data_IF_828631417379
#
_entry.id   IF_828631417379
#
_cell.length_a   1.000
_cell.length_b   1.000
_cell.length_c   1.000
_cell.angle_alpha   90.00
_cell.angle_beta   90.00
_cell.angle_gamma   90.00
#
_symmetry.space_group_name_H-M   'P 1'
#
loop_
_entity.id
_entity.type
_entity.pdbx_description
1 polymer ?
#
# COMPACT_ATOMS: atom_id res chain seq x y z
N UNK A 1 23.39 -20.25 -16.09
CA UNK A 1 22.53 -20.93 -15.06
C UNK A 1 23.74 -21.03 -14.09
N UNK A 2 22.27 -21.70 -12.96
CA UNK A 2 22.89 -21.99 -11.52
C UNK A 2 22.29 -21.08 -10.42
N UNK A 3 22.38 -21.87 -8.87
CA UNK A 3 21.61 -21.19 -7.97
C UNK A 3 23.00 -19.99 -7.41
N UNK A 4 22.06 -18.76 -7.44
CA UNK A 4 23.28 -17.18 -6.93
C UNK A 4 23.99 -17.40 -7.66
N UNK A 5 24.18 -17.11 -8.73
CA UNK A 5 25.23 -16.54 -10.21
C UNK A 5 25.66 -15.22 -9.35
N UNK A 6 24.99 -14.66 -9.35
CA UNK A 6 25.34 -13.21 -8.87
C UNK A 6 25.81 -12.74 -7.59
N UNK A 7 26.16 -13.70 -6.34
CA UNK A 7 25.72 -13.45 -5.43
C UNK A 7 26.93 -12.69 -4.77
N UNK A 8 26.82 -11.50 -3.97
CA UNK A 8 27.97 -10.63 -3.55
C UNK A 8 28.62 -10.05 -4.59
N UNK A 9 28.05 -9.70 -5.97
CA UNK A 9 28.78 -8.82 -6.91
C UNK A 9 28.16 -7.36 -7.10
N UNK A 10 28.94 -6.62 -7.37
CA UNK A 10 28.26 -5.55 -8.10
C UNK A 10 29.05 -4.69 -9.13
N UNK A 11 28.56 -3.60 -9.47
CA UNK A 11 28.20 -3.37 -10.48
C UNK A 11 27.76 -3.99 -11.93
N UNK A 12 26.30 -4.30 -11.27
CA UNK A 12 26.34 -5.25 -13.23
C UNK A 12 24.46 -4.73 -13.52
N UNK A 13 25.06 -4.57 -15.22
CA UNK A 13 24.44 -4.20 -15.99
C UNK A 13 23.53 -5.75 -16.40
N UNK A 14 22.47 -5.73 -16.35
CA UNK A 14 21.75 -6.97 -17.39
C UNK A 14 20.62 -6.65 -17.80
N UNK A 15 20.67 -7.04 -19.57
CA UNK A 15 19.85 -6.06 -20.47
C UNK A 15 19.41 -7.39 -21.06
N UNK A 16 18.30 -7.34 -21.57
CA UNK A 16 17.63 -8.32 -22.42
C UNK A 16 18.07 -9.97 -21.51
N UNK A 17 18.16 -10.13 -20.16
CA UNK A 17 18.56 -11.24 -19.61
C UNK A 17 17.42 -12.44 -19.29
N UNK A 18 17.85 -13.18 -18.76
CA UNK A 18 16.22 -14.79 -18.48
C UNK A 18 17.70 -15.05 -16.87
N UNK A 19 16.51 -15.19 -15.88
CA UNK A 19 16.99 -15.24 -14.62
C UNK A 19 16.06 -16.71 -14.57
N UNK A 20 16.50 -17.52 -14.42
CA UNK A 20 15.88 -19.22 -14.90
C UNK A 20 16.05 -19.85 -13.45
N UNK A 21 16.48 -19.45 -12.28
CA UNK A 21 17.02 -20.12 -11.19
C UNK A 21 17.09 -19.46 -9.22
N UNK A 22 17.17 -19.75 -8.52
CA UNK A 22 16.79 -18.93 -7.30
C UNK A 22 17.83 -18.26 -7.35
N UNK A 23 17.29 -17.11 -5.93
CA UNK A 23 18.54 -16.93 -5.45
C UNK A 23 19.55 -15.86 -6.53
N UNK A 24 19.31 -15.07 -7.65
CA UNK A 24 19.95 -14.69 -8.61
C UNK A 24 21.19 -13.62 -7.80
N UNK A 25 20.39 -12.33 -7.17
CA UNK A 25 21.30 -11.50 -7.00
C UNK A 25 21.01 -10.89 -5.57
N UNK A 26 21.59 -11.69 -4.50
CA UNK A 26 21.75 -11.94 -2.88
C UNK A 26 22.81 -10.92 -2.74
N UNK A 27 22.85 -9.81 -1.86
CA UNK A 27 23.81 -9.52 -1.32
C UNK A 27 24.76 -8.78 -2.53
N UNK A 28 23.80 -8.06 -3.89
CA UNK A 28 24.23 -7.72 -4.43
C UNK A 28 24.49 -6.14 -4.60
N UNK A 29 25.33 -5.21 -4.85
CA UNK A 29 25.22 -3.69 -4.91
C UNK A 29 25.41 -3.02 -6.45
N UNK A 30 24.57 -1.65 -6.79
CA UNK A 30 24.33 -1.49 -8.18
C UNK A 30 23.93 -2.19 -9.14
N UNK A 31 22.94 -2.46 -8.99
CA UNK A 31 22.16 -3.44 -10.19
C UNK A 31 21.34 -2.56 -11.36
N UNK A 32 21.56 -3.19 -12.66
CA UNK A 32 20.75 -2.34 -13.49
C UNK A 32 20.25 -3.66 -13.81
N UNK A 33 19.01 -3.90 -13.64
CA UNK A 33 18.09 -4.95 -15.29
C UNK A 33 17.16 -4.34 -15.73
N UNK A 34 17.63 -4.14 -16.98
CA UNK A 34 16.71 -4.00 -17.93
C UNK A 34 16.02 -4.87 -18.95
N UNK A 35 15.14 -4.65 -19.56
CA UNK A 35 14.67 -5.95 -20.37
C UNK A 35 14.27 -7.15 -19.91
N UNK A 36 14.21 -7.48 -18.67
CA UNK A 36 14.87 -8.66 -18.41
C UNK A 36 13.23 -9.60 -17.82
N UNK A 37 13.67 -11.27 -17.95
CA UNK A 37 12.72 -11.66 -17.27
C UNK A 37 12.75 -12.49 -16.29
N UNK A 38 12.55 -12.70 -15.00
CA UNK A 38 12.60 -13.51 -13.77
C UNK A 38 11.46 -14.38 -13.59
N UNK A 39 11.98 -16.21 -14.06
CA UNK A 39 11.50 -16.90 -14.24
C UNK A 39 10.62 -17.36 -13.17
N UNK A 40 9.42 -18.06 -12.51
CA UNK A 40 8.93 -18.96 -11.75
C UNK A 40 9.49 -19.55 -10.23
N UNK A 41 10.59 -19.83 -10.82
CA UNK A 41 11.32 -20.65 -10.25
C UNK A 41 12.77 -19.73 -9.56
N UNK A 42 12.67 -18.20 -10.10
CA UNK A 42 13.85 -17.05 -9.38
C UNK A 42 13.52 -16.48 -8.23
N UNK A 43 12.87 -17.22 -7.78
CA UNK A 43 12.36 -16.95 -6.10
C UNK A 43 13.32 -16.54 -5.17
N UNK A 44 12.95 -15.57 -4.35
CA UNK A 44 13.57 -14.83 -3.04
C UNK A 44 15.30 -14.31 -4.30
N UNK A 45 14.59 -13.39 -5.17
CA UNK A 45 15.91 -13.09 -6.12
C UNK A 45 16.51 -12.10 -6.13
N UNK A 46 15.91 -11.17 -5.29
CA UNK A 46 16.95 -9.91 -4.81
C UNK A 46 16.93 -9.29 -3.59
N UNK A 47 17.69 -10.45 -2.35
CA UNK A 47 17.93 -10.05 -1.54
C UNK A 47 18.48 -9.28 -0.41
N UNK A 48 18.69 -8.60 0.39
CA UNK A 48 19.75 -7.96 0.72
C UNK A 48 20.87 -7.33 0.13
N UNK A 49 19.85 -6.77 -0.93
CA UNK A 49 20.78 -6.05 -2.02
C UNK A 49 20.54 -4.13 -1.85
N UNK A 50 21.05 -3.51 -2.79
CA UNK A 50 21.33 -2.58 -2.34
C UNK A 50 21.51 -1.62 -3.91
N UNK A 51 20.72 -0.38 -3.85
CA UNK A 51 21.41 0.17 -5.29
C UNK A 51 20.63 -0.41 -6.46
N UNK A 52 19.02 -0.97 -6.63
CA UNK A 52 18.92 -1.82 -7.40
C UNK A 52 17.43 -0.91 -8.66
N UNK A 53 17.53 -1.05 -9.53
CA UNK A 53 16.99 -0.36 -11.13
C UNK A 53 16.58 -1.87 -11.74
N UNK A 54 15.20 -1.78 -11.52
CA UNK A 54 14.63 -2.78 -12.27
C UNK A 54 13.50 -2.02 -13.69
N UNK A 55 14.32 -1.93 -14.77
CA UNK A 55 12.93 -0.83 -15.27
C UNK A 55 12.67 -2.16 -17.17
N UNK A 56 11.23 -1.86 -17.32
CA UNK A 56 10.80 -3.07 -18.50
C UNK A 56 10.67 -4.13 -18.07
N UNK A 57 10.69 -4.67 -17.05
CA UNK A 57 11.16 -6.16 -15.99
C UNK A 57 9.79 -7.53 -16.17
N UNK A 58 9.87 -8.42 -16.32
CA UNK A 58 8.83 -9.10 -15.66
C UNK A 58 9.09 -9.92 -15.04
N UNK A 59 8.39 -10.13 -13.69
CA UNK A 59 9.01 -10.67 -12.32
C UNK A 59 7.79 -11.93 -12.06
N UNK A 60 8.11 -12.97 -12.43
CA UNK A 60 7.70 -14.30 -12.83
C UNK A 60 7.17 -15.39 -11.18
N UNK A 61 8.70 -14.48 -10.09
CA UNK A 61 8.65 -15.25 -8.89
C UNK A 61 8.18 -14.45 -7.64
N UNK A 62 7.67 -15.52 -6.44
CA UNK A 62 7.33 -15.26 -5.60
C UNK A 62 9.07 -14.57 -4.85
N UNK A 63 8.28 -13.71 -4.07
CA UNK A 63 8.97 -13.06 -2.37
C UNK A 63 10.62 -12.76 -3.47
N UNK A 64 10.19 -11.69 -4.52
CA UNK A 64 11.23 -10.78 -5.08
C UNK A 64 12.34 -10.00 -4.42
N UNK A 65 11.79 -9.00 -3.69
CA UNK A 65 12.70 -8.58 -3.12
C UNK A 65 12.34 -8.84 -1.76
N UNK A 66 13.92 -8.69 -1.04
CA UNK A 66 13.59 -8.43 0.60
C UNK A 66 14.79 -7.59 1.34
N UNK A 67 14.34 -7.01 2.00
CA UNK A 67 15.77 -6.37 2.38
C UNK A 67 16.78 -5.06 1.67
N UNK A 68 16.01 -4.90 0.49
CA UNK A 68 16.78 -4.36 -0.14
C UNK A 68 16.73 -2.67 -0.06
N UNK A 69 17.55 -1.85 -0.03
CA UNK A 69 17.55 -0.66 -0.23
C UNK A 69 18.17 0.21 -1.51
N UNK A 70 17.46 1.85 -1.35
CA UNK A 70 17.59 2.22 -2.63
C UNK A 70 17.21 1.11 -3.63
N UNK A 71 16.35 1.20 -4.10
CA UNK A 71 15.66 0.75 -5.03
C UNK A 71 14.53 1.61 -5.73
N UNK A 72 14.83 1.50 -7.34
CA UNK A 72 13.67 1.85 -8.66
C UNK A 72 13.23 1.05 -9.29
N UNK A 73 11.72 0.94 -9.32
CA UNK A 73 11.39 0.09 -10.28
C UNK A 73 10.19 0.95 -11.27
N UNK A 74 10.38 0.75 -12.34
CA UNK A 74 9.70 1.78 -13.36
C UNK A 74 9.47 0.10 -14.84
N UNK A 75 7.88 0.37 -14.80
CA UNK A 75 7.42 -0.58 -15.87
C UNK A 75 7.42 -2.09 -15.19
N UNK A 76 7.85 -2.17 -14.07
CA UNK A 76 7.91 -3.56 -13.97
C UNK A 76 6.56 -4.61 -13.36
N UNK A 77 6.29 -5.41 -13.98
CA UNK A 77 5.40 -6.39 -13.70
C UNK A 77 5.32 -7.93 -12.67
N UNK A 78 4.60 -8.01 -11.74
CA UNK A 78 5.07 -8.97 -11.07
C UNK A 78 3.77 -9.68 -10.72
N UNK A 79 3.94 -11.31 -11.64
CA UNK A 79 3.14 -12.03 -12.00
C UNK A 79 2.44 -13.24 -10.48
N UNK A 80 4.06 -13.36 -9.56
CA UNK A 80 3.42 -13.44 -8.14
C UNK A 80 4.50 -12.65 -7.52
N UNK A 81 3.87 -11.56 -6.75
CA UNK A 81 4.31 -10.52 -5.79
C UNK A 81 4.11 -11.52 -4.64
N UNK A 82 3.81 -12.26 -4.14
CA UNK A 82 3.69 -13.19 -2.97
C UNK A 82 4.82 -12.68 -2.01
N UNK A 83 4.76 -12.12 -0.64
CA UNK A 83 6.03 -11.67 -0.14
C UNK A 83 6.77 -11.27 -0.65
N UNK A 84 6.54 -10.12 -1.84
CA UNK A 84 7.43 -9.21 -2.08
C UNK A 84 7.81 -7.92 -1.68
N UNK A 85 8.81 -7.44 -1.82
CA UNK A 85 9.28 -5.88 -1.04
C UNK A 85 9.27 -5.87 0.73
N UNK A 86 9.55 -6.83 1.39
CA UNK A 86 9.64 -7.04 2.98
C UNK A 86 10.99 -6.01 2.87
N UNK A 87 10.50 -5.39 4.32
CA UNK A 87 11.60 -4.73 4.53
C UNK A 87 12.74 -4.25 4.05
N UNK A 88 12.09 -2.98 3.23
CA UNK A 88 13.05 -2.78 1.94
C UNK A 88 12.86 -1.18 2.46
N UNK A 89 13.78 -0.32 2.21
CA UNK A 89 13.53 1.16 2.28
C UNK A 89 14.16 1.70 1.03
N UNK A 90 13.71 3.28 1.00
CA UNK A 90 14.23 4.24 0.03
C UNK A 90 14.01 3.52 -1.25
N UNK A 91 11.96 2.93 -1.72
CA UNK A 91 11.68 2.69 -2.90
C UNK A 91 11.01 3.11 -3.63
N UNK A 92 10.90 3.64 -4.99
CA UNK A 92 10.28 3.88 -5.65
C UNK A 92 10.02 2.83 -6.92
N UNK A 93 8.40 3.40 -6.90
CA UNK A 93 7.52 2.50 -7.61
C UNK A 93 7.50 3.13 -8.66
N UNK A 94 7.34 2.96 -10.16
CA UNK A 94 6.58 3.72 -10.92
C UNK A 94 6.14 2.61 -12.21
N UNK A 95 4.83 3.00 -12.66
CA UNK A 95 4.05 2.17 -13.57
C UNK A 95 4.44 0.46 -13.42
N UNK A 96 3.70 0.22 -11.83
CA UNK A 96 4.43 -1.22 -11.38
C UNK A 96 2.40 -2.15 -11.54
N UNK A 97 2.36 -3.52 -11.86
CA UNK A 97 1.49 -4.27 -11.73
C UNK A 97 1.96 -5.06 -10.86
N UNK A 98 1.48 -5.74 -9.74
CA UNK A 98 1.76 -6.57 -8.54
C UNK A 98 0.26 -7.50 -8.14
N UNK A 99 0.58 -8.89 -8.61
CA UNK A 99 -0.49 -9.72 -7.80
C UNK A 99 0.32 -10.75 -6.78
N UNK A 100 -0.42 -10.41 -5.54
CA UNK A 100 -0.06 -11.34 -4.59
C UNK A 100 -0.26 -11.05 -3.65
N UNK A 101 -0.32 -11.67 -1.99
CA UNK A 101 -0.43 -11.20 -0.78
C UNK A 101 0.54 -10.78 -0.19
N UNK A 102 0.77 -9.72 0.96
CA UNK A 102 1.93 -9.75 1.27
C UNK A 102 2.74 -8.47 0.89
N UNK A 103 2.53 -7.51 0.10
CA UNK A 103 3.15 -6.66 -1.04
C UNK A 103 3.61 -5.71 0.14
N UNK A 104 4.92 -5.71 0.04
CA UNK A 104 5.02 -4.07 0.74
C UNK A 104 5.17 -4.21 2.60
N UNK A 105 5.57 -5.33 3.11
CA UNK A 105 5.36 -5.60 4.52
C UNK A 105 6.92 -4.78 5.10
N UNK A 106 6.83 -4.18 6.09
CA UNK A 106 7.52 -3.12 6.85
C UNK A 106 8.38 -2.64 6.49
N UNK A 107 8.11 -1.86 5.29
CA UNK A 107 8.82 -0.84 4.37
C UNK A 107 8.74 0.85 4.93
N UNK A 108 10.02 1.05 4.52
CA UNK A 108 10.09 2.54 5.21
C UNK A 108 10.72 3.29 3.90
N UNK A 109 10.03 4.79 3.56
CA UNK A 109 11.03 5.76 2.80
C UNK A 109 9.81 5.31 1.21
N UNK A 110 8.62 4.66 1.08
CA UNK A 110 8.02 4.03 -0.61
C UNK A 110 7.75 5.55 -1.30
N UNK A 111 8.01 5.62 -2.53
CA UNK A 111 7.26 6.70 -3.00
C UNK A 111 6.84 5.93 -5.08
N UNK A 112 5.15 6.24 -4.48
CA UNK A 112 4.68 4.98 -5.69
C UNK A 112 3.19 5.59 -6.22
N UNK A 113 3.97 5.46 -7.73
CA UNK A 113 3.07 6.11 -8.80
C UNK A 113 2.41 5.31 -9.78
N UNK A 114 0.81 5.34 -10.36
CA UNK A 114 0.66 4.16 -11.45
C UNK A 114 0.88 2.82 -10.53
N UNK A 115 0.26 2.26 -9.58
CA UNK A 115 0.61 1.02 -8.74
C UNK A 115 -0.92 0.29 -9.26
N UNK A 116 -0.96 -1.10 -10.05
CA UNK A 116 -2.14 -1.57 -9.26
C UNK A 116 -1.97 -2.79 -9.02
N UNK A 117 -2.25 -3.18 -8.06
CA UNK A 117 -2.30 -3.94 -6.72
C UNK A 117 -3.46 -4.94 -6.40
N UNK A 118 -2.94 -6.10 -6.49
CA UNK A 118 -4.22 -7.08 -6.12
C UNK A 118 -3.66 -8.17 -5.49
N UNK A 119 -4.06 -8.60 -3.86
CA UNK A 119 -3.60 -9.51 -3.37
C UNK A 119 -4.02 -8.60 -1.45
N UNK A 120 -4.00 -9.43 -0.67
CA UNK A 120 -4.10 -8.92 0.74
C UNK A 120 -3.07 -8.51 1.16
N UNK A 121 -3.19 -7.87 2.32
CA UNK A 121 -2.46 -7.14 3.26
C UNK A 121 -1.11 -6.50 2.81
N UNK A 122 -1.59 -5.67 2.06
CA UNK A 122 -0.40 -4.75 0.91
C UNK A 122 -0.11 -3.60 2.40
N UNK A 123 1.02 -3.53 2.01
CA UNK A 123 1.56 -2.26 3.11
C UNK A 123 1.87 -2.39 4.76
N UNK A 124 1.38 -3.61 5.58
CA UNK A 124 1.12 -3.74 6.70
C UNK A 124 2.68 -3.37 7.35
N UNK A 125 2.56 -2.31 8.19
CA UNK A 125 3.91 -1.76 9.16
C UNK A 125 4.58 -0.66 8.17
N UNK A 126 4.04 -0.43 7.12
CA UNK A 126 4.66 0.30 6.59
C UNK A 126 5.27 1.77 6.93
N UNK A 127 6.37 2.47 6.97
CA UNK A 127 6.12 4.01 7.62
C UNK A 127 6.64 4.98 6.12
N UNK A 128 6.07 6.10 6.23
CA UNK A 128 6.55 7.47 5.25
C UNK A 128 6.51 6.94 3.41
N UNK A 129 5.17 6.59 3.73
CA UNK A 129 4.39 5.90 2.25
C UNK A 129 3.89 7.24 1.36
N UNK A 130 4.28 7.21 0.16
CA UNK A 130 3.41 8.26 -1.03
C UNK A 130 2.95 7.61 -1.89
N UNK A 131 1.75 7.32 -2.02
CA UNK A 131 1.15 6.79 -2.96
C UNK A 131 0.26 7.58 -4.05
N UNK A 132 0.04 7.86 -5.26
CA UNK A 132 -0.65 8.48 -6.30
C UNK A 132 -1.21 7.69 -7.28
N UNK A 133 -1.85 8.47 -7.95
CA UNK A 133 -2.74 7.53 -9.03
C UNK A 133 -2.86 6.14 -9.24
N UNK A 134 -3.21 5.83 -8.55
CA UNK A 134 -2.79 3.76 -8.18
C UNK A 134 -4.23 3.17 -7.67
N UNK A 135 -4.31 2.09 -7.86
CA UNK A 135 -4.79 1.10 -7.62
C UNK A 135 -5.05 -0.07 -6.84
N UNK A 136 -5.54 -0.34 -5.74
CA UNK A 136 -5.20 -0.82 -4.38
C UNK A 136 -6.44 -2.02 -4.42
N UNK A 137 -6.60 -3.31 -4.99
CA UNK A 137 -7.54 -3.89 -3.97
C UNK A 137 -6.98 -5.00 -3.22
N UNK A 138 -6.91 -4.68 -1.89
CA UNK A 138 -6.43 -5.87 -1.15
C UNK A 138 -7.01 -5.69 0.40
N UNK A 139 -7.60 -6.75 0.30
CA UNK A 139 -8.66 -7.26 1.80
C UNK A 139 -8.34 -6.34 3.42
N UNK A 140 -6.69 -6.54 3.34
CA UNK A 140 -6.35 -5.62 4.82
C UNK A 140 -5.04 -4.80 4.56
N UNK A 141 -5.48 -3.35 3.85
CA UNK A 141 -4.45 -2.68 3.46
C UNK A 141 -4.18 -1.25 4.32
N UNK A 142 -2.24 -0.97 4.55
CA UNK A 142 -2.42 -0.16 5.73
C UNK A 142 -2.30 -0.69 7.02
N UNK A 143 -2.14 -1.57 7.85
CA UNK A 143 -2.31 -2.34 8.85
C UNK A 143 -0.88 -1.43 9.34
N UNK A 144 -1.15 -1.17 10.83
CA UNK A 144 -0.02 -0.49 11.46
C UNK A 144 1.14 0.05 11.12
N UNK A 145 -0.01 1.21 10.07
CA UNK A 145 1.11 2.20 9.12
C UNK A 145 1.78 3.15 10.11
N UNK A 146 2.58 4.12 9.28
CA UNK A 146 2.98 5.75 9.93
C UNK A 146 3.36 6.36 9.19
N UNK A 147 2.48 7.82 9.06
CA UNK A 147 3.16 8.73 8.20
C UNK A 147 2.61 8.07 6.41
N UNK A 148 1.18 8.03 6.26
CA UNK A 148 0.82 7.88 4.88
C UNK A 148 0.21 8.75 4.23
N UNK A 149 0.60 9.14 3.03
CA UNK A 149 0.01 9.97 2.18
C UNK A 149 -0.74 9.27 1.19
N UNK A 150 -1.87 9.15 0.76
CA UNK A 150 -2.78 8.66 -0.69
C UNK A 150 -2.99 9.61 -1.50
N UNK A 151 -2.90 9.47 -2.57
CA UNK A 151 -3.73 10.86 -3.15
C UNK A 151 -3.83 10.21 -4.85
N UNK A 152 -5.13 10.58 -5.11
CA UNK A 152 -5.95 10.59 -6.56
C UNK A 152 -5.94 8.30 -6.48
N UNK A 153 -6.45 8.10 -5.83
CA UNK A 153 -6.20 6.34 -5.61
C UNK A 153 -7.67 5.57 -5.64
N UNK A 154 -7.89 4.58 -6.46
CA UNK A 154 -9.18 3.66 -5.97
C UNK A 154 -8.31 2.73 -5.13
N UNK A 155 -9.11 2.52 -3.71
CA UNK A 155 -9.20 1.49 -2.82
C UNK A 155 -10.24 0.62 -2.63
N UNK A 156 -9.98 -0.80 -2.47
CA UNK A 156 -11.22 -1.60 -2.29
C UNK A 156 -10.59 -2.86 -1.69
N UNK A 157 -11.25 -2.76 -0.50
CA UNK A 157 -10.98 -3.78 0.97
C UNK A 157 -11.27 -4.37 1.80
N UNK A 158 -11.67 -5.61 2.30
CA UNK A 158 -12.60 -5.12 4.08
C UNK A 158 -11.79 -4.63 4.86
N UNK A 159 -11.05 -4.62 5.50
CA UNK A 159 -10.42 -3.71 6.14
C UNK A 159 -9.21 -2.50 5.70
N UNK A 160 -9.39 -1.50 5.78
CA UNK A 160 -8.04 -0.46 5.73
C UNK A 160 -7.69 0.02 6.65
N UNK A 161 -6.32 0.15 6.73
CA UNK A 161 -5.72 0.87 8.03
C UNK A 161 -6.06 1.17 9.36
N UNK A 162 -6.06 -0.17 9.39
CA UNK A 162 -6.58 -0.66 11.24
C UNK A 162 -4.60 -0.65 11.64
N UNK A 163 -5.12 0.10 13.05
CA UNK A 163 -4.00 1.08 13.71
C UNK A 163 -2.88 1.45 13.46
N UNK A 164 -3.61 2.32 12.45
CA UNK A 164 -2.34 3.22 11.81
C UNK A 164 -2.73 4.80 12.19
N UNK A 165 -1.73 5.57 12.15
CA UNK A 165 -1.19 6.63 12.66
C UNK A 165 -1.07 7.98 11.47
N UNK A 166 -1.46 8.91 11.79
CA UNK A 166 -0.69 10.25 10.42
C UNK A 166 -1.71 9.55 9.37
N UNK A 167 -2.23 8.92 8.26
CA UNK A 167 -2.78 8.67 7.79
C UNK A 167 -3.58 9.72 6.75
N UNK A 168 -3.34 10.60 5.96
CA UNK A 168 -3.72 11.26 5.27
C UNK A 168 -4.59 10.63 3.46
N UNK A 169 -5.66 10.70 2.95
CA UNK A 169 -6.22 10.34 2.22
C UNK A 169 -6.91 11.69 1.53
N UNK A 170 -6.65 11.89 0.15
CA UNK A 170 -7.02 13.17 -0.79
C UNK A 170 -7.27 12.46 -2.40
N UNK A 171 -8.54 13.47 -2.49
CA UNK A 171 -9.22 12.53 -3.73
C UNK A 171 -9.49 11.10 -4.17
N UNK A 172 -9.39 10.41 -2.96
CA UNK A 172 -9.81 9.16 -2.96
C UNK A 172 -10.84 8.70 -3.10
N UNK A 173 -11.35 7.36 -3.77
CA UNK A 173 -12.85 6.69 -3.87
C UNK A 173 -12.25 5.32 -3.16
N UNK A 174 -12.72 5.44 -1.76
CA UNK A 174 -12.32 3.99 -0.87
C UNK A 174 -13.75 3.37 -0.87
N UNK A 175 -13.79 1.76 -0.57
CA UNK A 175 -14.58 0.94 -0.79
C UNK A 175 -14.05 0.24 0.61
N UNK A 176 -14.58 -0.26 1.53
CA UNK A 176 -14.23 -1.09 2.92
C UNK A 176 -15.34 -1.20 3.48
N UNK A 177 -15.51 -2.60 4.54
CA UNK A 177 -16.63 -3.23 5.11
C UNK A 177 -16.76 -2.41 6.52
N UNK A 178 -15.48 -2.29 7.20
CA UNK A 178 -15.05 -1.98 8.20
C UNK A 178 -13.67 -1.13 8.52
N UNK A 179 -13.66 0.28 7.67
CA UNK A 179 -12.77 1.04 7.15
C UNK A 179 -12.26 1.74 8.12
N UNK A 180 -11.34 2.22 8.85
CA UNK A 180 -10.69 3.31 9.26
C UNK A 180 -10.58 3.02 11.09
N UNK A 181 -10.78 1.86 11.29
CA UNK A 181 -10.92 1.74 12.80
C UNK A 181 -9.52 1.76 13.14
N UNK A 182 -9.69 2.26 14.98
CA UNK A 182 -8.27 2.39 15.65
C UNK A 182 -7.07 3.52 15.18
N UNK A 183 -7.40 4.35 14.22
CA UNK A 183 -6.23 5.27 13.55
C UNK A 183 -6.33 6.52 14.45
N UNK A 184 -5.44 7.24 14.28
CA UNK A 184 -4.84 8.57 15.09
C UNK A 184 -4.33 9.60 14.06
N UNK A 185 -4.97 10.86 14.08
CA UNK A 185 -4.94 11.53 13.39
C UNK A 185 -4.83 11.34 11.64
N UNK A 186 -6.16 10.32 11.14
CA UNK A 186 -6.53 10.12 10.22
C UNK A 186 -7.01 11.57 9.27
N UNK A 187 -6.80 11.88 8.36
CA UNK A 187 -7.53 12.71 7.61
C UNK A 187 -8.10 12.49 6.06
N UNK A 188 -9.25 12.71 5.76
CA UNK A 188 -9.70 12.70 4.74
C UNK A 188 -10.32 13.55 3.83
N UNK A 189 -9.50 14.40 2.39
CA UNK A 189 -10.11 15.69 2.08
C UNK A 189 -10.33 15.25 0.66
N UNK A 190 -11.84 15.51 0.34
CA UNK A 190 -12.32 15.17 -0.97
C UNK A 190 -12.59 13.48 -1.25
N UNK A 191 -12.74 12.86 -0.54
CA UNK A 191 -12.68 11.67 -0.48
C UNK A 191 -13.97 11.09 -0.53
N UNK A 192 -14.37 9.88 -1.21
CA UNK A 192 -15.85 9.27 -1.51
C UNK A 192 -15.95 8.10 -0.97
N UNK A 193 -16.57 7.90 0.32
CA UNK A 193 -16.95 5.96 0.80
C UNK A 193 -18.01 5.56 0.13
N UNK A 194 -17.58 4.10 -0.96
CA UNK A 194 -18.47 3.30 -1.54
C UNK A 194 -18.46 2.04 -0.28
N UNK A 195 -19.99 1.75 0.13
CA UNK A 195 -19.97 0.54 0.65
C UNK A 195 -19.49 0.54 1.83
N UNK A 196 -19.21 1.39 2.68
CA UNK A 196 -18.10 2.01 3.62
C UNK A 196 -18.67 1.70 4.79
N UNK A 197 -19.02 0.70 5.37
CA UNK A 197 -19.71 0.78 6.66
C UNK A 197 -18.82 0.44 8.18
N UNK A 198 -19.59 0.94 9.30
CA UNK A 198 -19.21 1.08 10.77
C UNK A 198 -17.39 1.74 10.61
N UNK A 199 -17.64 2.77 9.62
CA UNK A 199 -16.25 3.97 9.56
C UNK A 199 -16.11 4.33 10.87
N UNK A 200 -14.82 4.70 10.78
CA UNK A 200 -14.31 5.11 11.90
C UNK A 200 -13.97 4.62 13.56
N UNK A 201 -14.77 3.65 13.90
CA UNK A 201 -14.57 2.63 15.03
C UNK A 201 -13.16 2.92 16.09
N UNK A 202 -13.31 4.01 16.92
CA UNK A 202 -12.30 4.36 17.89
C UNK A 202 -11.10 5.48 16.88
N UNK A 203 -11.53 5.88 16.08
CA UNK A 203 -10.44 6.83 15.93
C UNK A 203 -10.37 8.17 16.11
N UNK A 204 -9.48 8.58 15.78
CA UNK A 204 -9.28 10.17 15.71
C UNK A 204 -9.09 10.85 14.44
N UNK A 205 -10.76 11.53 13.67
CA UNK A 205 -10.68 11.94 12.10
C UNK A 205 -10.92 12.88 11.85
N UNK A 206 -10.69 13.69 10.82
CA UNK A 206 -10.89 14.81 10.02
C UNK A 206 -11.49 14.60 9.01
N UNK A 207 -12.44 14.14 8.50
CA UNK A 207 -12.89 13.94 7.21
C UNK A 207 -13.77 14.90 6.55
N UNK A 208 -13.75 15.13 5.34
CA UNK A 208 -14.88 15.61 4.32
C UNK A 208 -14.66 15.27 3.19
N UNK A 209 -15.78 14.24 3.21
CA UNK A 209 -16.61 13.28 2.69
C UNK A 209 -18.00 14.05 0.97
N UNK A 210 -17.22 13.49 0.43
CA UNK A 210 -18.17 13.43 -1.22
C UNK A 210 -19.18 12.50 -1.10
N UNK A 211 -20.65 12.88 -0.89
CA UNK A 211 -21.97 11.63 -1.03
C UNK A 211 -21.85 11.51 0.74
N UNK A 212 -22.79 10.29 0.38
CA UNK A 212 -23.14 9.58 1.67
C UNK A 212 -22.12 8.66 2.30
N UNK A 213 -22.08 8.48 3.41
CA UNK A 213 -21.69 7.24 4.25
C UNK A 213 -22.33 6.25 4.79
N UNK A 214 -22.34 5.28 4.42
CA UNK A 214 -23.40 4.12 5.12
C UNK A 214 -23.71 4.13 6.44
N UNK A 215 -22.09 3.90 7.36
CA UNK A 215 -22.37 3.81 8.67
C UNK A 215 -21.35 4.41 9.40
N UNK A 216 -21.28 5.48 10.34
CA UNK A 216 -20.67 6.05 11.27
C UNK A 216 -20.58 5.11 12.89
N UNK A 217 -19.56 4.48 13.34
CA UNK A 217 -19.56 3.99 14.45
C UNK A 217 -18.42 4.27 15.62
N UNK A 218 -19.10 4.85 16.76
CA UNK A 218 -17.90 5.33 17.45
C UNK A 218 -17.04 6.08 17.87
N UNK A 219 -16.90 7.31 16.71
CA UNK A 219 -15.28 7.72 16.31
C UNK A 219 -15.08 8.41 17.70
N UNK A 220 -13.58 8.72 18.33
CA UNK A 220 -13.17 8.87 19.21
C UNK A 220 -13.03 10.02 19.45
N UNK A 221 -13.04 11.00 18.42
CA UNK A 221 -12.55 12.73 18.67
C UNK A 221 -12.72 12.80 16.98
N UNK A 222 -12.70 14.49 16.90
CA UNK A 222 -12.65 15.10 15.74
C UNK A 222 -13.90 15.91 14.96
N UNK A 223 -14.05 15.48 13.23
CA UNK A 223 -14.78 16.01 12.39
C UNK A 223 -15.24 15.10 11.07
N UNK A 224 -16.46 15.18 11.42
CA UNK A 224 -17.28 14.16 10.40
C UNK A 224 -17.74 15.49 9.35
N UNK A 225 -17.47 15.47 8.20
CA UNK A 225 -18.62 16.09 7.28
C UNK A 225 -18.79 15.16 5.80
N UNK A 226 -20.30 15.13 5.74
CA UNK A 226 -20.44 14.10 4.22
C UNK A 226 -22.08 15.36 3.82
N UNK A 227 -22.74 14.57 2.64
CA UNK A 227 -24.01 14.61 2.72
C UNK A 227 -24.65 14.28 3.13
N UNK A 228 -24.74 12.73 3.31
CA UNK A 228 -25.54 12.35 4.50
C UNK A 228 -24.64 11.07 5.20
N UNK A 229 -25.51 10.55 6.23
CA UNK A 229 -24.98 9.51 6.90
C UNK A 229 -26.19 8.35 7.14
N UNK A 230 -26.15 7.26 6.56
CA UNK A 230 -27.17 5.94 6.71
C UNK A 230 -27.40 5.95 8.03
N UNK A 231 -26.47 4.95 9.09
CA UNK A 231 -26.98 4.71 10.41
C UNK A 231 -25.71 5.69 10.90
N UNK A 232 -25.82 5.99 12.09
CA UNK A 232 -24.89 6.39 12.77
C UNK A 232 -25.08 5.38 14.59
N UNK A 233 -24.08 5.26 14.71
CA UNK A 233 -24.12 3.85 16.02
C UNK A 233 -23.22 4.85 16.88
N UNK A 234 -23.46 5.17 17.95
CA UNK A 234 -23.29 5.50 19.25
C UNK A 234 -23.49 4.79 20.39
N UNK A 235 -22.71 3.50 21.39
CA UNK A 235 -23.13 2.86 21.73
C UNK A 235 -23.01 3.24 23.52
N UNK A 236 -21.97 4.66 23.58
CA UNK A 236 -21.55 4.61 24.93
C UNK A 236 -20.00 4.47 24.73
N UNK A 237 -19.49 4.04 24.34
CA UNK A 237 -17.90 3.43 24.19
C UNK A 237 -17.44 4.50 24.09
N UNK A 238 -17.65 5.23 23.25
CA UNK A 238 -17.03 6.79 23.20
C UNK A 238 -17.51 7.81 23.38
N UNK A 239 -16.56 9.18 24.06
CA UNK A 239 -17.73 10.12 24.22
C UNK A 239 -18.02 11.07 22.80
N UNK A 240 -19.03 10.83 22.68
CA UNK A 240 -19.66 11.56 21.50
C UNK A 240 -19.51 13.12 20.95
N UNK A 241 -19.47 13.93 22.52
CA UNK A 241 -19.01 15.00 22.48
C UNK A 241 -17.81 15.70 22.15
N UNK A 242 -16.82 14.63 21.98
CA UNK A 242 -15.44 14.92 20.71
C UNK A 242 -15.71 15.38 19.61
N UNK A 243 -16.91 14.69 19.09
CA UNK A 243 -17.13 14.13 17.78
C UNK A 243 -17.99 14.96 16.96
N UNK A 244 -17.88 16.12 16.32
CA UNK A 244 -18.98 16.70 15.38
C UNK A 244 -18.77 16.24 14.22
N UNK A 245 -20.33 15.86 13.95
CA UNK A 245 -20.75 15.23 12.90
C UNK A 245 -21.67 16.33 11.69
N UNK A 246 -21.17 17.34 10.80
CA UNK A 246 -21.78 17.67 9.57
C UNK A 246 -22.23 17.11 8.90
N UNK A 247 -23.84 16.98 8.58
CA UNK A 247 -24.43 16.61 7.06
C UNK A 247 -25.41 17.70 6.51
N UNK A 248 -25.37 17.86 5.26
CA UNK A 248 -25.84 18.66 4.26
C UNK A 248 -27.35 18.23 4.75
N UNK A 249 -28.09 19.35 5.30
CA UNK A 249 -29.60 19.36 5.65
C UNK A 249 -29.77 19.35 4.01
N UNK A 250 -30.32 18.60 3.56
CA UNK A 250 -31.45 18.15 2.14
C UNK A 250 -32.89 19.22 2.28
N UNK A 251 -32.83 20.09 2.38
CA UNK A 251 -34.33 20.99 2.21
C UNK A 251 -35.07 20.69 1.63
#
# INVERSE_FOLDING_TARGET
EGESPLKHSANIVAQNCKFEWKYPLWYAENIRAQDCFFDEIARAGIWYSRGVVLKDCLYGAPKGLRRVKDAALQNVEFHDAQETLWHCSDVTLKNVTAKGAYFGLDCENLSIENLSLFGDYCFDGCRNVTIKNSKLLSKDAFWNCENIVVEDCFIAGEYFGWNSKNVTLRNCKIESLQGFCYMQNLRLQDCELINTTLAFEYSDVQAEIKGAIDSVKNPSSGLIRAESIGELILDGSTDASKTEIITELRA
#
